data_IF_000086902615
#
_entry.id   IF_000086902615
#
_cell.length_a   1.000
_cell.length_b   1.000
_cell.length_c   1.000
_cell.angle_alpha   90.00
_cell.angle_beta   90.00
_cell.angle_gamma   90.00
#
_symmetry.space_group_name_H-M   'P 1'
#
loop_
_entity.id
_entity.type
_entity.pdbx_description
1 polymer ?
#
# COMPACT_ATOMS: atom_id res chain seq x y z
N UNK A 1 0.70 11.93 -22.54
CA UNK A 1 0.08 12.69 -23.94
C UNK A 1 -1.29 12.87 -23.60
N UNK A 2 -1.32 14.85 -23.54
CA UNK A 2 -2.56 15.43 -23.34
C UNK A 2 -3.17 15.23 -24.82
N UNK A 3 -4.21 14.28 -24.94
CA UNK A 3 -4.80 14.35 -25.93
C UNK A 3 -5.48 15.74 -25.69
N UNK A 4 -5.97 16.23 -27.09
CA UNK A 4 -6.03 18.07 -27.24
C UNK A 4 -7.49 17.67 -26.57
N UNK A 5 -7.72 18.64 -25.29
CA UNK A 5 -8.74 18.27 -24.27
C UNK A 5 -10.06 18.16 -24.42
N UNK A 6 -10.39 19.37 -25.28
CA UNK A 6 -12.00 19.67 -25.60
C UNK A 6 -11.86 19.32 -27.52
N UNK A 7 -10.96 18.93 -28.47
CA UNK A 7 -11.51 18.61 -29.63
C UNK A 7 -12.47 17.37 -30.25
N UNK A 8 -12.12 16.34 -29.18
CA UNK A 8 -12.66 15.07 -29.65
C UNK A 8 -13.96 14.85 -28.70
N UNK A 9 -14.25 15.93 -27.86
CA UNK A 9 -15.83 16.63 -26.92
C UNK A 9 -16.57 17.52 -28.29
N UNK A 10 -15.93 18.16 -28.86
CA UNK A 10 -16.65 19.06 -30.29
C UNK A 10 -17.54 17.79 -30.80
N UNK A 11 -18.64 18.18 -30.75
CA UNK A 11 -20.22 16.57 -31.89
C UNK A 11 -20.46 16.34 -31.22
N UNK A 12 -20.08 15.47 -30.17
CA UNK A 12 -20.82 14.40 -29.27
C UNK A 12 -22.10 15.05 -28.98
N UNK A 13 -23.34 14.27 -29.27
CA UNK A 13 -24.39 14.03 -28.42
C UNK A 13 -24.12 14.32 -27.16
N UNK A 14 -25.15 15.55 -26.22
CA UNK A 14 -24.88 15.84 -25.09
C UNK A 14 -24.93 14.73 -24.01
N UNK A 15 -25.73 13.73 -24.25
CA UNK A 15 -26.26 12.75 -23.43
C UNK A 15 -24.72 11.33 -23.65
N UNK A 16 -23.55 11.69 -24.41
CA UNK A 16 -22.40 11.06 -24.03
C UNK A 16 -21.57 12.44 -23.59
N UNK A 17 -21.57 13.16 -23.88
CA UNK A 17 -20.56 14.15 -22.85
C UNK A 17 -21.13 14.23 -21.54
N UNK A 18 -22.61 14.01 -21.50
CA UNK A 18 -22.82 13.72 -19.49
C UNK A 18 -22.49 12.36 -18.82
N UNK A 19 -22.00 11.56 -19.93
CA UNK A 19 -22.04 10.02 -19.19
C UNK A 19 -20.67 9.91 -19.61
N UNK A 20 -19.61 10.63 -20.12
CA UNK A 20 -18.44 10.98 -20.26
C UNK A 20 -18.37 11.26 -18.68
N UNK A 21 -18.57 12.74 -18.25
CA UNK A 21 -18.54 13.46 -17.18
C UNK A 21 -18.92 12.67 -15.91
N UNK A 22 -19.72 11.44 -15.94
CA UNK A 22 -20.10 10.90 -14.72
C UNK A 22 -18.91 9.64 -14.57
N UNK A 23 -18.55 9.36 -15.80
CA UNK A 23 -17.41 8.21 -15.69
C UNK A 23 -15.69 8.90 -15.18
N UNK A 24 -15.63 9.77 -15.73
CA UNK A 24 -14.60 10.87 -15.29
C UNK A 24 -14.45 11.38 -13.56
N UNK A 25 -15.77 11.39 -13.63
CA UNK A 25 -16.33 12.14 -11.54
C UNK A 25 -16.41 10.26 -11.02
N UNK A 26 -16.23 9.20 -11.38
CA UNK A 26 -16.68 7.40 -11.14
C UNK A 26 -14.74 7.63 -10.65
N UNK A 27 -13.86 7.70 -11.95
CA UNK A 27 -12.91 7.45 -12.04
C UNK A 27 -11.71 8.47 -10.90
N UNK A 28 -12.83 9.62 -10.54
CA UNK A 28 -11.89 10.64 -9.44
C UNK A 28 -12.18 9.98 -8.20
N UNK A 29 -13.26 9.08 -8.32
CA UNK A 29 -13.71 8.83 -6.57
C UNK A 29 -12.73 7.18 -6.62
N UNK A 30 -12.64 6.43 -7.34
CA UNK A 30 -12.13 5.23 -7.43
C UNK A 30 -10.06 6.02 -7.17
N UNK A 31 -10.02 6.57 -8.33
CA UNK A 31 -8.43 6.99 -8.08
C UNK A 31 -8.05 7.19 -6.53
N UNK A 32 -8.83 8.40 -6.29
CA UNK A 32 -8.86 8.29 -4.48
C UNK A 32 -9.00 7.29 -3.37
N UNK A 33 -10.16 6.39 -3.97
CA UNK A 33 -10.16 5.27 -2.77
C UNK A 33 -8.53 4.30 -2.96
N UNK A 34 -8.30 4.20 -4.10
CA UNK A 34 -7.11 3.28 -4.20
C UNK A 34 -6.04 3.96 -3.74
N UNK A 35 -5.93 5.35 -3.67
CA UNK A 35 -5.08 5.89 -2.85
C UNK A 35 -5.09 6.08 -1.40
N UNK A 36 -6.23 5.86 -0.76
CA UNK A 36 -7.06 5.61 0.47
C UNK A 36 -6.38 4.39 0.73
N UNK A 37 -6.18 2.99 0.07
CA UNK A 37 -6.26 1.67 0.34
C UNK A 37 -4.63 1.24 0.15
N UNK A 38 -4.19 1.98 -0.71
CA UNK A 38 -2.65 1.81 -1.28
C UNK A 38 -1.99 2.17 0.68
N UNK A 39 -2.12 3.65 1.09
CA UNK A 39 -1.56 4.30 2.48
C UNK A 39 -1.77 3.35 3.22
N UNK A 40 -3.17 2.41 3.86
CA UNK A 40 -3.07 1.54 4.50
C UNK A 40 -2.93 0.22 4.47
N UNK A 41 -2.38 -0.01 3.19
CA UNK A 41 -1.56 -1.44 2.82
C UNK A 41 -0.01 -0.93 3.65
N UNK A 42 0.31 -0.06 2.64
CA UNK A 42 1.66 0.40 3.16
C UNK A 42 1.64 0.70 5.06
N UNK A 43 1.32 1.22 5.70
CA UNK A 43 1.45 1.11 6.92
C UNK A 43 1.30 -0.07 7.51
N UNK A 44 0.44 -0.87 6.90
CA UNK A 44 0.38 -2.57 7.42
C UNK A 44 1.74 -3.26 7.35
N UNK A 45 1.89 -3.02 6.32
CA UNK A 45 3.63 -4.05 5.89
C UNK A 45 4.42 -3.14 6.47
N UNK A 46 4.85 -1.74 6.83
CA UNK A 46 5.42 -1.08 7.83
C UNK A 46 5.60 -1.94 9.33
N UNK A 47 4.09 -2.09 9.72
CA UNK A 47 3.98 -2.30 10.81
C UNK A 47 4.42 -3.86 10.97
N UNK A 48 3.67 -4.65 10.14
CA UNK A 48 4.81 -6.25 9.96
C UNK A 48 6.05 -6.12 9.42
N UNK A 49 6.91 -5.31 9.24
CA UNK A 49 8.27 -5.02 9.20
C UNK A 49 8.63 -4.93 10.44
N UNK A 50 8.25 -4.20 10.88
CA UNK A 50 8.41 -3.62 12.74
C UNK A 50 8.46 -5.27 13.78
N UNK A 51 7.77 -5.94 13.28
CA UNK A 51 6.75 -6.99 14.30
C UNK A 51 8.06 -8.02 14.13
N UNK A 52 8.38 -8.42 12.32
CA UNK A 52 9.41 -9.41 11.66
C UNK A 52 10.58 -8.95 12.36
N UNK A 53 11.07 -7.81 12.49
CA UNK A 53 12.27 -7.02 13.11
C UNK A 53 12.12 -7.43 14.83
N UNK A 54 11.17 -7.57 15.31
CA UNK A 54 11.24 -7.80 16.87
C UNK A 54 11.06 -9.10 17.33
N UNK A 55 10.74 -9.98 15.92
CA UNK A 55 10.60 -11.12 16.77
C UNK A 55 12.31 -11.91 16.02
N UNK A 56 12.41 -11.75 15.22
CA UNK A 56 14.53 -11.83 14.62
C UNK A 56 14.92 -11.63 15.79
N UNK A 57 15.31 -10.27 16.38
CA UNK A 57 15.79 -10.01 18.24
C UNK A 57 15.10 -10.50 19.08
N UNK A 58 13.84 -11.17 19.22
CA UNK A 58 13.96 -11.73 20.08
C UNK A 58 14.67 -13.50 19.95
N UNK A 59 14.39 -14.11 18.48
CA UNK A 59 15.05 -15.28 18.61
C UNK A 59 16.54 -15.13 18.75
N UNK A 60 17.12 -14.11 18.03
CA UNK A 60 18.59 -13.91 18.58
C UNK A 60 19.06 -14.11 19.61
N UNK A 61 18.37 -12.89 20.54
CA UNK A 61 18.33 -12.84 21.85
C UNK A 61 17.94 -14.43 22.96
N UNK A 62 17.17 -14.92 22.32
CA UNK A 62 17.07 -16.59 22.71
C UNK A 62 18.41 -17.38 22.68
N UNK A 63 18.94 -17.57 21.19
CA UNK A 63 19.62 -18.17 20.82
C UNK A 63 21.08 -18.31 21.65
N UNK A 64 21.44 -16.82 22.12
CA UNK A 64 22.41 -16.35 23.02
C UNK A 64 22.54 -16.55 24.43
N UNK A 65 21.22 -16.65 24.94
CA UNK A 65 20.97 -16.95 26.24
C UNK A 65 20.87 -18.56 26.46
N UNK A 66 20.94 -19.17 25.32
CA UNK A 66 20.99 -20.42 25.87
C UNK A 66 22.45 -21.21 25.60
N UNK A 67 22.88 -20.62 24.43
CA UNK A 67 24.46 -20.65 24.44
C UNK A 67 25.34 -20.25 25.72
N UNK A 68 24.78 -19.14 26.25
CA UNK A 68 25.33 -18.75 28.09
C UNK A 68 25.04 -19.56 28.88
N UNK A 69 23.91 -20.38 29.08
CA UNK A 69 23.77 -21.29 29.84
C UNK A 69 24.12 -22.59 29.32
N UNK A 70 24.05 -23.30 28.40
CA UNK A 70 25.12 -24.00 28.38
C UNK A 70 26.59 -24.02 28.63
N UNK A 71 26.95 -23.11 28.24
CA UNK A 71 28.84 -22.95 28.49
C UNK A 71 29.00 -22.95 30.15
N UNK A 72 27.77 -22.22 31.09
CA UNK A 72 27.89 -22.14 32.39
C UNK A 72 27.89 -23.97 32.83
N UNK A 73 26.82 -24.23 32.91
CA UNK A 73 26.72 -25.97 32.63
C UNK A 73 27.96 -26.79 32.71
N UNK A 74 28.56 -26.27 31.90
CA UNK A 74 29.88 -27.24 31.36
C UNK A 74 31.13 -26.73 32.05
N UNK A 75 30.53 -25.53 32.66
CA UNK A 75 32.25 -25.37 33.64
C UNK A 75 32.28 -25.56 35.24
#
# INVERSE_FOLDING_TARGET
MSWAVEEWKDGLPGKALQKIQEMEIQLDKLKKERTQKQFQLDSLEAALQKQKQKVSFHSERAGRVCDVDTFVRVT
#
